data_IF_847949041375
#
_entry.id   IF_847949041375
#
_cell.length_a   1.000
_cell.length_b   1.000
_cell.length_c   1.000
_cell.angle_alpha   90.00
_cell.angle_beta   90.00
_cell.angle_gamma   90.00
#
_symmetry.space_group_name_H-M   'P 1'
#
loop_
_entity.id
_entity.type
_entity.pdbx_description
1 polymer ?
#
# COMPACT_ATOMS: atom_id res chain seq x y z
N UNK A 1 -3.79 -7.13 -0.12
CA UNK A 1 -4.81 -7.93 0.48
C UNK A 1 -5.38 -8.03 1.64
N UNK A 2 -5.81 -7.53 2.93
CA UNK A 2 -6.25 -6.68 3.98
C UNK A 2 -7.87 -6.37 3.19
N UNK A 3 -8.00 -5.13 2.24
CA UNK A 3 -9.35 -5.27 1.77
C UNK A 3 -10.00 -6.82 0.76
N UNK A 4 -9.46 -7.68 0.27
CA UNK A 4 -9.49 -8.84 -0.31
C UNK A 4 -9.98 -9.58 1.18
N UNK A 5 -9.51 -9.80 1.89
CA UNK A 5 -9.70 -10.76 3.32
C UNK A 5 -11.20 -10.31 3.66
N UNK A 6 -11.37 -8.77 3.40
CA UNK A 6 -12.62 -8.13 4.32
C UNK A 6 -14.18 -8.26 3.79
N UNK A 7 -13.27 -8.35 1.97
CA UNK A 7 -14.45 -8.61 1.28
C UNK A 7 -15.01 -9.89 0.88
N UNK A 8 -13.99 -11.33 1.19
CA UNK A 8 -13.87 -12.72 1.13
C UNK A 8 -14.35 -13.42 2.54
N UNK A 9 -14.10 -12.80 3.74
CA UNK A 9 -14.11 -12.99 4.96
C UNK A 9 -14.31 -12.35 5.78
N UNK A 10 -15.67 -11.43 5.54
CA UNK A 10 -16.43 -9.99 6.58
C UNK A 10 -15.90 -10.76 8.20
N UNK A 11 -16.62 -11.54 8.26
CA UNK A 11 -16.31 -12.10 9.66
C UNK A 11 -15.13 -12.28 10.48
N UNK A 12 -14.15 -12.27 9.62
CA UNK A 12 -12.84 -12.50 10.49
C UNK A 12 -12.14 -11.40 10.54
N UNK A 13 -12.94 -10.28 10.04
CA UNK A 13 -11.98 -8.71 9.77
C UNK A 13 -12.85 -7.79 11.25
N UNK A 14 -12.19 -8.07 12.57
CA UNK A 14 -13.21 -6.71 13.14
C UNK A 14 -12.73 -5.60 13.12
N UNK A 15 -11.75 -5.28 12.43
CA UNK A 15 -11.69 -3.46 11.95
C UNK A 15 -10.19 -3.43 10.69
N UNK A 16 -10.36 -2.32 9.91
CA UNK A 16 -9.09 -1.97 9.18
C UNK A 16 -8.69 -0.61 9.31
N UNK A 17 -7.37 -0.95 9.10
CA UNK A 17 -6.50 0.83 9.17
C UNK A 17 -5.87 0.43 7.31
N UNK A 18 -5.57 1.29 6.53
CA UNK A 18 -5.38 1.17 5.52
C UNK A 18 -4.34 2.50 4.94
N UNK A 19 -3.22 2.35 5.01
CA UNK A 19 -2.02 3.37 4.78
C UNK A 19 -1.40 3.28 3.54
N UNK A 20 -1.74 4.78 2.84
CA UNK A 20 -1.47 4.73 1.30
C UNK A 20 -1.40 4.06 0.69
N UNK A 21 -2.22 3.04 0.24
CA UNK A 21 -2.34 1.96 -0.78
C UNK A 21 -3.58 2.06 -1.72
N UNK A 22 -2.68 1.63 -2.93
CA UNK A 22 -3.37 1.35 -4.28
C UNK A 22 -4.63 0.69 -4.46
N UNK A 23 -5.52 1.17 -4.52
CA UNK A 23 -7.43 0.67 -4.30
C UNK A 23 -8.23 0.63 -5.46
N UNK A 24 -7.91 1.59 -6.50
CA UNK A 24 -8.83 1.87 -7.57
C UNK A 24 -7.48 1.25 -9.03
N UNK A 25 -7.95 1.04 -9.51
CA UNK A 25 -7.07 0.97 -11.20
C UNK A 25 -7.02 2.01 -11.84
N UNK A 26 -5.84 2.45 -11.79
CA UNK A 26 -4.93 3.88 -12.06
C UNK A 26 -4.39 3.27 -12.87
N UNK A 27 -4.14 3.94 -14.89
CA UNK A 27 -3.07 3.92 -15.49
C UNK A 27 -1.42 3.88 -14.66
N UNK A 28 -0.72 2.79 -14.90
CA UNK A 28 0.59 2.85 -13.78
C UNK A 28 1.73 2.69 -15.04
N UNK A 29 1.81 3.39 -15.92
CA UNK A 29 3.08 3.29 -17.71
C UNK A 29 4.11 3.07 -16.57
N UNK A 30 4.49 4.08 -15.63
CA UNK A 30 5.77 4.14 -14.74
C UNK A 30 6.64 2.69 -14.05
N UNK A 31 5.37 1.46 -13.74
CA UNK A 31 5.68 0.12 -13.66
C UNK A 31 5.91 -0.88 -14.85
N UNK A 32 5.96 -0.38 -16.17
CA UNK A 32 6.37 -1.21 -16.97
C UNK A 32 7.50 -1.52 -17.40
N UNK A 33 8.29 -0.69 -17.07
CA UNK A 33 9.81 -1.15 -16.85
C UNK A 33 10.67 -1.95 -15.78
N UNK A 34 9.15 -1.97 -14.32
CA UNK A 34 9.55 -3.10 -13.10
C UNK A 34 9.08 -4.55 -13.57
N UNK A 35 8.30 -4.56 -14.20
CA UNK A 35 7.31 -6.12 -14.99
C UNK A 35 8.12 -6.93 -15.56
N UNK A 36 9.59 -6.59 -16.04
CA UNK A 36 10.25 -7.34 -16.85
C UNK A 36 10.60 -8.53 -16.46
N UNK A 37 11.02 -8.55 -15.18
CA UNK A 37 10.74 -9.78 -14.45
C UNK A 37 9.97 -10.97 -13.89
N UNK A 38 8.74 -10.44 -14.99
CA UNK A 38 7.48 -11.11 -14.70
C UNK A 38 7.14 -11.93 -15.79
N UNK A 39 8.04 -11.75 -17.19
CA UNK A 39 7.99 -12.13 -18.56
C UNK A 39 8.65 -13.70 -18.70
N UNK A 40 7.77 -14.88 -18.83
CA UNK A 40 7.87 -16.08 -19.14
C UNK A 40 8.95 -16.01 -19.99
N UNK A 41 10.47 -17.08 -19.37
CA UNK A 41 11.58 -17.53 -19.62
C UNK A 41 12.78 -15.77 -20.20
N UNK A 42 12.23 -14.57 -19.85
CA UNK A 42 13.20 -13.34 -19.98
C UNK A 42 13.43 -13.14 -18.45
N UNK A 43 12.35 -13.33 -18.14
CA UNK A 43 12.38 -12.61 -16.56
C UNK A 43 13.40 -12.94 -15.53
N UNK A 44 13.44 -14.37 -15.46
CA UNK A 44 14.76 -15.11 -15.14
C UNK A 44 16.63 -14.54 -15.19
N UNK A 45 16.57 -14.82 -16.43
CA UNK A 45 17.97 -14.13 -17.47
C UNK A 45 17.62 -12.29 -16.72
N UNK A 46 16.83 -11.63 -17.21
CA UNK A 46 16.62 -10.27 -16.78
C UNK A 46 17.00 -9.90 -15.18
N UNK A 47 16.60 -10.47 -14.45
CA UNK A 47 16.54 -10.88 -12.51
C UNK A 47 18.24 -11.24 -12.36
N UNK A 48 18.71 -12.05 -13.16
CA UNK A 48 20.15 -12.65 -12.65
C UNK A 48 21.47 -11.91 -13.09
N UNK A 49 20.83 -11.16 -14.15
CA UNK A 49 21.93 -9.91 -14.89
C UNK A 49 22.01 -9.11 -14.88
N UNK A 50 21.08 -7.97 -15.92
CA UNK A 50 21.30 -6.80 -16.30
C UNK A 50 20.43 -5.94 -14.57
N UNK A 51 19.18 -6.33 -14.33
CA UNK A 51 18.61 -5.75 -13.13
C UNK A 51 19.05 -5.77 -12.01
N UNK A 52 19.71 -6.32 -11.03
CA UNK A 52 20.39 -6.03 -10.22
C UNK A 52 21.27 -4.69 -10.07
N UNK A 53 22.50 -4.82 -11.07
CA UNK A 53 23.53 -3.55 -11.37
C UNK A 53 22.37 -2.25 -10.95
N UNK A 54 21.73 -2.68 -12.27
CA UNK A 54 20.64 -1.82 -12.74
C UNK A 54 20.12 -0.58 -11.66
N UNK A 55 19.90 -1.64 -10.91
CA UNK A 55 18.56 -1.19 -9.87
C UNK A 55 18.93 -0.91 -8.49
N UNK A 56 20.30 -1.28 -8.31
CA UNK A 56 21.31 -0.72 -7.37
C UNK A 56 21.76 0.60 -7.37
N UNK A 57 21.55 1.17 -8.56
CA UNK A 57 21.84 2.46 -9.11
C UNK A 57 20.84 3.25 -8.73
N UNK A 58 19.96 2.88 -9.25
CA UNK A 58 18.21 3.79 -8.95
C UNK A 58 18.13 3.77 -7.85
N UNK A 59 17.84 2.40 -6.80
CA UNK A 59 17.18 2.61 -5.83
C UNK A 59 17.54 3.79 -4.63
N UNK A 60 18.48 4.29 -4.63
CA UNK A 60 18.78 5.81 -3.80
C UNK A 60 17.92 6.50 -4.05
N UNK A 61 17.61 6.91 -5.32
CA UNK A 61 16.70 7.95 -5.89
C UNK A 61 15.23 7.27 -5.79
N UNK A 62 14.78 5.81 -5.84
CA UNK A 62 13.41 5.36 -5.27
C UNK A 62 12.91 5.58 -3.68
N UNK A 63 14.37 5.15 -2.98
CA UNK A 63 13.86 5.69 -1.57
C UNK A 63 13.71 6.94 -1.27
N UNK A 64 14.43 7.80 -2.08
CA UNK A 64 13.90 9.47 -1.41
C UNK A 64 12.77 9.77 -2.12
N UNK A 65 11.88 9.47 -3.55
CA UNK A 65 10.63 9.40 -3.73
C UNK A 65 9.56 8.99 -2.66
N UNK A 66 9.96 7.66 -2.72
CA UNK A 66 9.00 7.32 -1.66
C UNK A 66 9.22 7.58 -0.11
N UNK A 67 10.00 8.19 0.51
CA UNK A 67 9.80 9.16 1.36
C UNK A 67 9.33 10.78 1.69
N UNK A 68 9.59 11.39 0.65
CA UNK A 68 9.28 12.76 0.19
C UNK A 68 8.32 12.89 0.59
N UNK A 69 8.03 14.44 1.28
CA UNK A 69 9.15 15.01 1.57
C UNK A 69 9.81 15.14 2.82
N UNK A 70 9.54 13.90 3.47
CA UNK A 70 10.56 13.37 4.59
C UNK A 70 12.00 13.03 4.14
N UNK A 71 12.49 13.13 4.95
CA UNK A 71 13.78 12.43 4.67
C UNK A 71 13.79 10.62 4.82
N UNK A 72 14.68 10.32 4.39
CA UNK A 72 14.99 8.55 4.46
C UNK A 72 15.21 8.00 5.90
N UNK A 73 14.49 7.14 6.85
CA UNK A 73 14.95 6.76 7.75
C UNK A 73 16.39 6.62 7.98
N UNK A 74 17.26 6.70 9.17
CA UNK A 74 18.72 6.28 9.12
C UNK A 74 18.73 4.49 8.77
N UNK A 75 17.60 3.17 9.80
CA UNK A 75 17.48 2.36 9.84
C UNK A 75 17.42 1.81 8.36
N UNK A 76 16.61 2.83 7.11
CA UNK A 76 16.39 2.29 5.61
C UNK A 76 17.97 2.03 5.18
N UNK A 77 19.06 2.89 5.69
CA UNK A 77 20.26 3.19 4.89
C UNK A 77 21.19 1.79 5.49
N UNK A 78 20.49 1.12 6.56
CA UNK A 78 21.51 0.02 6.86
C UNK A 78 20.92 -1.17 6.66
N UNK A 79 19.42 -1.53 5.79
CA UNK A 79 18.94 -2.77 4.86
C UNK A 79 20.05 -2.87 3.74
N UNK A 80 20.75 -3.65 4.07
CA UNK A 80 21.54 -4.14 2.45
C UNK A 80 21.01 -4.35 1.10
N UNK A 81 21.64 -3.86 0.68
CA UNK A 81 20.86 -3.70 -0.83
C UNK A 81 20.84 -4.80 -1.23
N UNK A 82 21.50 -5.70 -1.35
CA UNK A 82 21.59 -7.07 -2.15
C UNK A 82 20.80 -8.28 -1.54
N UNK A 83 19.55 -7.71 -0.64
CA UNK A 83 18.30 -8.26 0.51
C UNK A 83 17.44 -7.98 -1.13
N UNK A 84 17.06 -6.66 -0.95
CA UNK A 84 16.18 -6.16 -1.89
C UNK A 84 16.76 -6.64 -3.22
N UNK A 85 17.59 -6.83 -3.99
CA UNK A 85 17.85 -6.95 -5.03
C UNK A 85 18.03 -8.49 -5.60
N UNK A 86 17.77 -9.46 -4.44
CA UNK A 86 17.93 -10.35 -5.28
C UNK A 86 17.00 -10.69 -6.37
N UNK A 87 17.82 -11.74 -7.22
CA UNK A 87 16.22 -12.36 -8.03
C UNK A 87 15.08 -12.66 -7.96
N UNK A 88 14.70 -13.71 -6.91
CA UNK A 88 13.58 -14.18 -6.16
C UNK A 88 12.56 -12.93 -5.86
N UNK A 89 13.22 -11.83 -5.06
CA UNK A 89 12.60 -10.86 -4.91
C UNK A 89 11.87 -9.43 -5.68
N UNK A 90 12.99 -9.61 -7.08
CA UNK A 90 12.41 -8.71 -8.37
C UNK A 90 11.28 -9.80 -8.73
N UNK A 91 11.94 -10.86 -8.80
CA UNK A 91 10.62 -11.69 -9.58
C UNK A 91 9.40 -11.67 -8.75
N UNK A 92 9.20 -11.82 -7.77
CA UNK A 92 7.75 -11.60 -6.81
C UNK A 92 7.44 -10.17 -7.17
N UNK A 93 8.52 -9.29 -6.81
CA UNK A 93 8.08 -7.94 -7.13
C UNK A 93 7.08 -7.74 -8.23
N UNK A 94 7.62 -8.13 -9.44
CA UNK A 94 7.60 -7.89 -10.47
C UNK A 94 6.17 -8.69 -10.53
N UNK A 95 6.24 -10.12 -10.59
CA UNK A 95 4.31 -10.57 -10.57
C UNK A 95 3.68 -9.93 -9.40
N UNK A 96 3.93 -9.35 -8.08
CA UNK A 96 2.68 -8.55 -7.58
C UNK A 96 2.51 -7.34 -8.65
N UNK A 97 3.25 -6.91 -8.80
CA UNK A 97 2.87 -5.21 -9.60
C UNK A 97 2.09 -5.69 -11.03
N UNK A 98 2.33 -7.09 -11.78
CA UNK A 98 1.40 -7.06 -12.80
C UNK A 98 0.00 -8.12 -12.39
N UNK A 99 -0.12 -8.66 -11.28
CA UNK A 99 -1.36 -8.51 -10.26
C UNK A 99 -1.82 -7.36 -9.86
N UNK A 100 -1.40 -6.35 -9.49
CA UNK A 100 -1.87 -5.38 -8.94
C UNK A 100 -3.41 -4.54 -9.82
N UNK A 101 -2.96 -4.33 -10.88
CA UNK A 101 -3.98 -3.25 -11.29
C UNK A 101 -5.56 -4.29 -11.67
N UNK A 102 -5.71 -5.63 -12.19
CA UNK A 102 -6.65 -6.43 -12.32
C UNK A 102 -7.13 -7.01 -10.71
N UNK A 103 -6.01 -7.09 -9.69
CA UNK A 103 -6.45 -7.18 -8.69
C UNK A 103 -7.29 -6.37 -8.27
N UNK A 104 -7.23 -4.85 -8.05
CA UNK A 104 -7.83 -3.92 -7.43
C UNK A 104 -8.85 -3.41 -8.55
N UNK A 105 -8.89 -3.79 -9.74
CA UNK A 105 -9.86 -3.74 -10.51
C UNK A 105 -11.41 -4.63 -10.40
N UNK A 106 -11.00 -5.73 -9.52
CA UNK A 106 -11.76 -7.19 -9.28
C UNK A 106 -12.45 -6.39 -8.05
N UNK A 107 -12.05 -5.82 -7.30
CA UNK A 107 -11.95 -5.54 -5.72
C UNK A 107 -12.90 -4.32 -5.61
N UNK A 108 -12.32 -3.40 -6.15
CA UNK A 108 -12.83 -1.83 -6.92
C UNK A 108 -14.43 -1.66 -5.95
N UNK A 109 -15.34 -2.44 -7.65
CA UNK A 109 -16.63 -2.48 -7.36
C UNK A 109 -17.66 -2.81 -6.26
N UNK A 110 -16.81 -3.60 -5.32
CA UNK A 110 -17.20 -4.51 -3.91
C UNK A 110 -16.96 -3.52 -2.45
N UNK A 111 -16.17 -2.99 -2.82
CA UNK A 111 -16.06 -2.01 -1.22
C UNK A 111 -16.47 -1.56 -0.87
N UNK A 112 -18.10 -1.18 -1.14
CA UNK A 112 -19.53 -0.56 -0.58
C UNK A 112 -19.72 -1.97 0.27
N UNK A 113 -19.51 -3.37 -0.04
CA UNK A 113 -19.78 -4.19 1.01
C UNK A 113 -18.89 -4.70 2.48
N UNK A 114 -17.28 -3.52 2.36
CA UNK A 114 -17.28 -3.67 3.85
C UNK A 114 -17.76 -3.11 4.84
N UNK A 115 -18.04 -3.39 5.80
CA UNK A 115 -19.00 -3.09 7.13
C UNK A 115 -17.94 -2.92 8.12
N UNK A 116 -16.59 -3.32 8.39
CA UNK A 116 -16.09 -3.14 9.65
C UNK A 116 -15.99 -2.10 9.55
N UNK A 117 -15.45 -1.13 10.91
CA UNK A 117 -14.81 -0.24 11.15
C UNK A 117 -13.53 0.14 10.40
N UNK A 118 -13.30 1.04 9.80
CA UNK A 118 -12.27 1.47 9.02
C UNK A 118 -11.63 3.03 8.94
N UNK A 119 -10.44 2.78 9.13
CA UNK A 119 -9.64 4.38 8.92
C UNK A 119 -8.85 4.10 7.76
N UNK A 120 -8.88 5.05 6.91
CA UNK A 120 -8.09 5.30 5.44
C UNK A 120 -7.30 6.47 5.92
N UNK A 121 -5.75 6.19 6.15
CA UNK A 121 -4.35 7.28 6.13
C UNK A 121 -3.80 7.55 4.99
N UNK A 122 -3.29 8.65 4.38
CA UNK A 122 -2.68 8.86 3.24
C UNK A 122 -1.85 10.38 3.23
N UNK A 123 -0.71 10.20 3.04
CA UNK A 123 0.11 11.41 2.90
C UNK A 123 -0.36 12.77 1.47
N UNK A 124 -0.59 13.86 1.83
CA UNK A 124 -1.54 14.73 1.07
C UNK A 124 0.13 14.83 -0.47
N UNK A 125 1.17 14.80 0.18
CA UNK A 125 2.41 14.97 -0.97
C UNK A 125 2.45 13.28 -1.37
N UNK A 126 1.81 12.20 -1.06
CA UNK A 126 2.62 10.85 -1.76
C UNK A 126 2.66 11.25 -3.46
N UNK A 127 3.85 11.28 -3.98
CA UNK A 127 4.09 10.78 -5.20
C UNK A 127 4.34 9.40 -5.51
N UNK A 128 4.00 8.56 -5.07
CA UNK A 128 3.85 7.08 -5.26
C UNK A 128 2.44 6.70 -5.84
N UNK A 129 1.24 6.82 -4.58
CA UNK A 129 0.42 6.80 -4.73
C UNK A 129 -0.72 7.66 -4.71
N UNK A 130 -1.55 8.52 -5.52
CA UNK A 130 -2.24 9.41 -5.83
C UNK A 130 -3.33 9.26 -4.35
N UNK A 131 -3.16 10.14 -3.35
CA UNK A 131 -4.02 9.93 -2.67
C UNK A 131 -5.42 10.28 -2.72
N UNK A 132 -5.74 11.24 -3.85
CA UNK A 132 -7.22 11.45 -4.50
C UNK A 132 -7.57 10.22 -5.27
N UNK A 133 -6.59 10.00 -6.11
CA UNK A 133 -7.33 8.65 -6.70
C UNK A 133 -7.74 7.21 -5.72
N UNK A 134 -6.99 7.15 -5.21
CA UNK A 134 -7.18 5.87 -3.97
C UNK A 134 -7.60 6.45 -3.08
N UNK A 135 -6.66 7.00 -1.82
CA UNK A 135 -7.37 7.07 -0.58
C UNK A 135 -8.91 7.72 -0.07
N UNK A 136 -9.10 8.46 -1.13
CA UNK A 136 -10.12 9.36 -1.35
C UNK A 136 -11.39 8.68 -1.67
N UNK A 137 -10.90 7.56 -2.82
CA UNK A 137 -12.34 7.26 -3.55
C UNK A 137 -12.45 5.67 -2.55
N UNK A 138 -11.69 5.44 -2.10
CA UNK A 138 -12.18 4.35 -1.28
C UNK A 138 -12.78 4.97 -0.10
N UNK A 139 -12.27 5.92 0.72
CA UNK A 139 -13.41 6.55 1.80
C UNK A 139 -14.83 6.35 1.37
N UNK A 140 -14.48 7.09 -0.38
CA UNK A 140 -16.24 7.32 -0.54
C UNK A 140 -16.87 6.33 -0.55
N UNK A 141 -15.72 5.05 -1.20
CA UNK A 141 -17.29 3.83 -1.48
C UNK A 141 -17.29 3.16 -0.10
N UNK A 142 -16.92 3.47 1.16
CA UNK A 142 -16.28 2.44 2.28
C UNK A 142 -17.64 3.43 3.68
N UNK A 143 -18.95 3.15 3.59
CA UNK A 143 -19.74 3.92 4.30
C UNK A 143 -19.20 3.44 5.53
N UNK A 144 -19.09 4.92 6.81
CA UNK A 144 -18.76 4.93 8.26
C UNK A 144 -16.98 5.00 8.25
N UNK A 145 -16.40 4.78 7.02
CA UNK A 145 -14.73 4.80 7.07
C UNK A 145 -14.73 6.09 7.43
N UNK A 146 -12.95 6.43 8.24
CA UNK A 146 -12.62 7.88 8.02
C UNK A 146 -11.69 8.28 7.55
N UNK A 147 -11.27 9.32 6.97
CA UNK A 147 -10.12 9.58 5.99
C UNK A 147 -9.02 10.67 6.89
N UNK A 148 -8.00 10.06 6.66
CA UNK A 148 -6.81 11.11 6.80
C UNK A 148 -5.70 11.87 6.24
N UNK A 149 -5.97 12.88 5.35
CA UNK A 149 -4.74 13.21 4.82
C UNK A 149 -4.14 13.90 5.38
N UNK A 150 -2.72 13.51 5.62
CA UNK A 150 -1.48 14.23 6.38
C UNK A 150 -1.04 15.00 5.67
N UNK A 151 -0.87 16.41 6.10
CA UNK A 151 0.15 17.55 5.36
C UNK A 151 1.91 17.02 5.43
N UNK A 152 2.22 17.25 4.76
CA UNK A 152 4.00 17.24 4.64
C UNK A 152 4.24 15.90 5.11
N UNK A 153 3.22 14.93 4.53
CA UNK A 153 3.57 13.63 4.48
C UNK A 153 3.42 13.04 2.96
N UNK A 154 4.41 11.91 2.43
CA UNK A 154 4.35 11.06 1.35
C UNK A 154 4.20 9.87 1.75
N UNK A 155 4.40 9.19 0.53
CA UNK A 155 3.93 7.54 1.12
C UNK A 155 3.93 6.59 2.23
N UNK A 156 4.87 6.81 3.15
CA UNK A 156 5.14 6.05 4.37
C UNK A 156 4.85 7.18 5.69
N UNK A 157 3.38 7.00 5.44
CA UNK A 157 2.67 8.00 6.88
C UNK A 157 3.42 7.06 8.17
N UNK A 158 3.53 5.77 8.15
CA UNK A 158 3.86 5.34 9.57
C UNK A 158 5.33 5.73 9.93
N UNK A 159 6.09 6.44 9.16
CA UNK A 159 7.10 6.54 9.73
C UNK A 159 6.99 8.16 9.52
N UNK A 160 6.22 8.88 8.57
CA UNK A 160 6.54 10.56 8.97
C UNK A 160 5.54 10.89 10.11
N UNK A 161 4.60 10.37 10.51
CA UNK A 161 3.47 10.80 10.93
C UNK A 161 2.72 9.04 12.10
N UNK A 162 3.98 9.05 12.58
CA UNK A 162 3.83 7.82 13.59
C UNK A 162 2.23 8.16 14.67
N UNK A 163 2.33 9.23 14.72
CA UNK A 163 1.47 9.48 16.01
C UNK A 163 0.16 9.18 15.51
N UNK A 164 -0.55 9.99 14.64
CA UNK A 164 -1.29 9.94 13.38
C UNK A 164 -1.75 8.46 13.33
N UNK A 165 -1.08 7.74 12.71
CA UNK A 165 -1.26 6.42 12.52
C UNK A 165 -2.11 5.62 13.96
N UNK A 166 -1.08 5.69 14.55
CA UNK A 166 -1.84 5.25 16.47
C UNK A 166 -2.86 5.58 16.37
N UNK A 167 -3.24 6.97 16.58
CA UNK A 167 -4.37 7.27 16.60
C UNK A 167 -5.61 6.48 15.67
N UNK A 168 -5.26 6.43 14.39
CA UNK A 168 -6.26 5.73 13.87
C UNK A 168 -6.63 4.42 13.90
N UNK A 169 -5.41 4.04 14.60
CA UNK A 169 -5.88 2.67 14.52
C UNK A 169 -6.30 2.08 16.26
N UNK A 170 -6.39 3.54 17.16
CA UNK A 170 -7.03 3.56 18.25
C UNK A 170 -8.26 3.84 18.48
N UNK A 171 -8.94 4.38 16.97
CA UNK A 171 -9.84 5.15 16.94
C UNK A 171 -11.00 3.58 16.13
N UNK A 172 -10.17 2.99 15.60
CA UNK A 172 -10.61 1.78 14.60
C UNK A 172 -11.12 0.94 16.08
N UNK A 173 -9.90 0.14 16.84
CA UNK A 173 -10.16 -0.56 18.36
C UNK A 173 -11.02 -0.02 19.26
N UNK A 174 -11.63 1.44 18.71
CA UNK A 174 -12.99 1.94 20.08
C UNK A 174 -13.95 1.31 19.22
N UNK A 175 -13.91 1.67 17.73
CA UNK A 175 -15.37 1.30 17.30
C UNK A 175 -15.67 -0.07 16.78
N UNK A 176 -14.47 -1.04 17.25
CA UNK A 176 -15.14 -2.33 17.21
C UNK A 176 -15.44 -3.20 18.62
N UNK A 177 -14.74 -2.68 19.51
CA UNK A 177 -15.09 -2.40 20.90
C UNK A 177 -16.82 -2.07 21.08
N UNK A 178 -17.08 -1.01 20.80
CA UNK A 178 -18.24 0.17 20.57
C UNK A 178 -19.62 -0.87 20.22
N UNK A 179 -19.30 -1.33 19.48
CA UNK A 179 -20.05 -2.36 18.39
C UNK A 179 -20.14 -3.60 18.71
N UNK A 180 -19.76 -4.35 19.57
CA UNK A 180 -19.70 -5.17 20.56
C UNK A 180 -20.74 -5.35 21.67
N UNK A 181 -21.13 -4.11 22.48
CA UNK A 181 -22.00 -4.33 23.32
C UNK A 181 -23.29 -3.78 23.01
N UNK A 182 -23.70 -3.45 21.62
CA UNK A 182 -25.09 -3.28 21.22
C UNK A 182 -25.43 -4.40 20.81
N UNK A 183 -24.26 -5.80 20.49
CA UNK A 183 -24.53 -7.43 19.76
C UNK A 183 -25.43 -7.72 20.58
N UNK A 184 -25.11 -7.46 22.59
CA UNK A 184 -25.51 -8.64 23.14
C UNK A 184 -27.03 -8.30 24.20
N UNK A 185 -27.91 -6.94 23.55
CA UNK A 185 -28.77 -6.73 24.28
C UNK A 185 -30.16 -6.73 23.35
#
# INVERSE_FOLDING_TARGET
MALAWALDFPEEIGGLVILSAFTHPTPRLDFLPMMGPAIPAVGPLLSHTVLPPLDRLILPAMMRRIFEPNPVPPSYNELPPDLLLRPTQLEAAAAQLAALIPGVAAMAPRYSEIRCPMAVVAGREDRIVDPHAHAVQLHNAVAGSTLHLLAETGHMPQHARPDAVMAAIERVERAMTGTSVHAEA
#
